data_IF_625806969420
#
_entry.id   IF_625806969420
#
_cell.length_a   1.000
_cell.length_b   1.000
_cell.length_c   1.000
_cell.angle_alpha   90.00
_cell.angle_beta   90.00
_cell.angle_gamma   90.00
#
_symmetry.space_group_name_H-M   'P 1'
#
loop_
_entity.id
_entity.type
_entity.pdbx_description
1 polymer ?
#
# COMPACT_ATOMS: atom_id res chain seq x y z
N UNK A 1 0.99 -18.89 12.16
CA UNK A 1 0.44 -18.03 11.88
C UNK A 1 -1.14 -18.27 11.39
N UNK A 2 -2.34 -18.57 12.01
CA UNK A 2 -3.16 -18.89 11.45
C UNK A 2 -4.05 -18.10 10.24
N UNK A 3 -5.07 -18.21 9.56
CA UNK A 3 -5.72 -17.53 8.55
C UNK A 3 -6.54 -16.43 9.72
N UNK A 4 -7.45 -17.21 10.50
CA UNK A 4 -8.08 -15.96 11.82
C UNK A 4 -7.29 -14.87 12.03
N UNK A 5 -6.06 -15.34 12.82
CA UNK A 5 -4.95 -14.09 12.96
C UNK A 5 -4.37 -13.62 12.01
N UNK A 6 -4.51 -13.81 10.45
CA UNK A 6 -4.06 -12.92 9.52
C UNK A 6 -5.08 -12.22 8.73
N UNK A 7 -6.25 -12.11 8.90
CA UNK A 7 -7.24 -11.59 8.66
C UNK A 7 -7.90 -10.26 9.74
N UNK A 8 -8.04 -10.94 10.84
CA UNK A 8 -8.55 -10.33 12.25
C UNK A 8 -7.42 -10.09 13.05
N UNK A 9 -6.93 -9.55 12.97
CA UNK A 9 -5.53 -8.81 13.96
C UNK A 9 -5.85 -7.55 14.20
N UNK A 10 -6.22 -7.04 15.32
CA UNK A 10 -6.71 -5.81 15.91
C UNK A 10 -5.35 -4.96 16.15
N UNK A 11 -4.33 -5.75 16.55
CA UNK A 11 -3.39 -5.36 17.17
C UNK A 11 -2.16 -4.76 15.59
N UNK A 12 -2.28 -5.61 14.54
CA UNK A 12 -1.32 -5.25 13.41
C UNK A 12 -2.33 -5.78 12.14
N UNK A 13 -2.09 -4.94 11.55
CA UNK A 13 -2.18 -4.83 9.76
C UNK A 13 -1.17 -5.17 8.95
N UNK A 14 0.05 -5.01 9.19
CA UNK A 14 1.09 -5.63 8.18
C UNK A 14 1.88 -6.68 8.71
N UNK A 15 2.16 -7.23 7.74
CA UNK A 15 2.84 -8.50 7.64
C UNK A 15 3.84 -8.70 7.36
N UNK A 16 5.52 -8.49 7.65
CA UNK A 16 6.50 -8.58 6.56
C UNK A 16 7.75 -10.02 6.43
N UNK A 17 7.97 -10.41 4.99
CA UNK A 17 8.13 -11.88 4.82
C UNK A 17 9.44 -11.50 3.89
N UNK A 18 10.20 -12.58 4.25
CA UNK A 18 11.53 -12.50 3.76
C UNK A 18 12.58 -11.68 4.71
N UNK A 19 13.96 -11.32 4.50
CA UNK A 19 15.01 -10.79 5.34
C UNK A 19 15.83 -9.66 4.34
N UNK A 20 16.23 -8.65 4.63
CA UNK A 20 16.62 -7.33 3.96
C UNK A 20 17.71 -8.41 2.76
N UNK A 21 18.19 -7.80 1.74
CA UNK A 21 17.06 -7.17 0.68
C UNK A 21 16.31 -7.18 0.34
N UNK A 22 15.82 -8.64 0.64
CA UNK A 22 14.50 -8.92 -0.20
C UNK A 22 13.37 -9.54 0.65
N UNK A 23 13.05 -8.43 1.10
CA UNK A 23 11.60 -8.49 2.10
C UNK A 23 10.57 -7.96 1.32
N UNK A 24 9.08 -8.32 1.36
CA UNK A 24 8.15 -8.15 1.40
C UNK A 24 6.73 -7.68 2.34
N UNK A 25 7.13 -6.14 2.55
CA UNK A 25 5.33 -5.73 3.69
C UNK A 25 4.01 -6.51 2.83
N UNK A 26 3.13 -6.78 2.95
CA UNK A 26 1.90 -7.27 3.16
C UNK A 26 1.17 -6.73 4.07
N UNK A 27 -0.21 -5.46 3.44
CA UNK A 27 -0.66 -4.80 4.46
C UNK A 27 -2.56 -5.61 4.18
N UNK A 28 -3.25 -5.68 5.03
CA UNK A 28 -4.58 -6.24 4.77
C UNK A 28 -5.60 -5.29 4.98
N UNK A 29 -5.11 -3.76 5.59
CA UNK A 29 -6.18 -2.45 5.45
C UNK A 29 -4.62 -1.72 5.29
N UNK A 30 -5.54 -0.46 4.21
CA UNK A 30 -4.69 1.47 3.91
C UNK A 30 -5.66 2.01 4.98
N UNK A 31 -5.13 2.71 5.47
CA UNK A 31 -6.01 3.85 6.32
C UNK A 31 -6.12 5.36 5.20
N UNK A 32 -7.46 5.58 4.79
CA UNK A 32 -7.92 6.48 3.72
C UNK A 32 -8.23 5.93 2.26
N UNK A 33 -7.90 4.36 2.68
CA UNK A 33 -8.21 4.10 1.12
C UNK A 33 -9.32 2.91 1.12
N UNK A 34 -10.04 2.48 -0.06
CA UNK A 34 -11.00 1.46 -0.20
C UNK A 34 -10.23 0.58 -1.15
N UNK A 35 -10.07 -0.64 -0.94
CA UNK A 35 -9.46 -1.62 -1.78
C UNK A 35 -10.46 -1.78 -3.03
N UNK A 36 -11.41 -1.86 -2.93
CA UNK A 36 -12.11 -2.33 -4.26
C UNK A 36 -11.98 -1.27 -5.09
N UNK A 37 -12.48 -0.08 -4.79
CA UNK A 37 -12.22 1.41 -5.63
C UNK A 37 -10.83 1.60 -6.12
N UNK A 38 -9.61 1.27 -5.41
CA UNK A 38 -8.42 1.13 -5.88
C UNK A 38 -7.78 0.40 -6.59
N UNK A 39 -8.40 -0.87 -6.45
CA UNK A 39 -8.25 -1.77 -7.40
C UNK A 39 -8.52 -2.06 -8.82
N UNK A 40 -9.90 -1.27 -8.99
CA UNK A 40 -10.21 -0.60 -10.20
C UNK A 40 -10.24 0.51 -10.74
N UNK A 41 -9.53 1.74 -9.69
CA UNK A 41 -8.42 2.90 -10.09
C UNK A 41 -7.04 2.33 -10.69
N UNK A 42 -6.73 1.17 -10.40
CA UNK A 42 -5.12 0.47 -10.79
C UNK A 42 -4.62 0.54 -11.80
N UNK A 43 -3.60 0.98 -12.27
CA UNK A 43 -2.90 0.75 -13.57
C UNK A 43 -1.95 -0.69 -13.78
N UNK A 44 -2.16 -1.14 -14.90
CA UNK A 44 -1.36 -2.27 -15.17
C UNK A 44 -0.18 -1.74 -15.82
N UNK A 45 1.18 -2.10 -15.13
CA UNK A 45 2.28 -1.93 -16.08
C UNK A 45 3.12 -2.91 -16.64
N UNK A 46 3.41 -2.58 -17.35
CA UNK A 46 4.58 -3.67 -17.97
C UNK A 46 5.99 -3.61 -17.43
N UNK A 47 6.58 -4.55 -16.79
CA UNK A 47 7.83 -4.68 -16.36
C UNK A 47 8.81 -6.01 -17.13
N UNK A 48 9.33 -5.67 -18.29
CA UNK A 48 10.09 -7.05 -18.80
C UNK A 48 8.62 -7.76 -19.26
N UNK A 49 8.50 -9.18 -19.05
CA UNK A 49 7.93 -9.75 -19.22
C UNK A 49 6.54 -10.34 -18.18
N UNK A 50 6.22 -8.95 -17.17
CA UNK A 50 5.90 -9.24 -16.05
C UNK A 50 4.74 -8.23 -16.27
N UNK A 51 3.29 -8.48 -16.02
CA UNK A 51 2.23 -7.28 -15.44
C UNK A 51 2.20 -6.97 -14.53
N UNK A 52 2.51 -5.82 -13.38
CA UNK A 52 2.60 -5.29 -12.81
C UNK A 52 1.09 -4.41 -12.06
N UNK A 53 0.20 -4.66 -11.15
CA UNK A 53 -0.64 -3.48 -10.95
C UNK A 53 -0.12 -2.84 -9.83
N UNK A 54 0.10 -1.53 -10.30
CA UNK A 54 0.68 -0.40 -9.74
C UNK A 54 -0.67 0.61 -9.08
N UNK A 55 -0.68 1.31 -7.79
CA UNK A 55 -1.89 2.06 -6.96
C UNK A 55 -2.00 3.14 -8.07
N UNK A 56 -2.87 3.69 -7.99
CA UNK A 56 -2.77 5.38 -8.65
C UNK A 56 -2.40 6.49 -8.23
N UNK A 57 -1.80 7.43 -8.48
CA UNK A 57 -1.66 8.42 -8.29
C UNK A 57 -2.54 9.35 -7.72
N UNK A 58 -3.39 9.50 -7.70
CA UNK A 58 -4.59 9.83 -6.98
C UNK A 58 -4.78 9.37 -5.50
N UNK A 59 -5.01 8.38 -5.69
CA UNK A 59 -4.84 7.07 -4.46
C UNK A 59 -3.61 6.74 -3.51
N UNK A 60 -2.53 7.43 -4.44
CA UNK A 60 -1.22 7.16 -3.49
C UNK A 60 -1.45 8.39 -2.77
N UNK A 61 -1.69 9.56 -3.52
CA UNK A 61 -1.42 10.85 -2.72
C UNK A 61 -2.79 10.91 -1.70
N UNK A 62 -3.69 9.94 -1.81
CA UNK A 62 -5.12 9.84 -0.41
C UNK A 62 -4.43 9.54 0.53
N UNK A 63 -3.65 7.94 0.45
CA UNK A 63 -3.36 7.23 1.41
C UNK A 63 -1.78 8.29 1.95
N UNK A 64 -1.07 9.08 1.49
CA UNK A 64 0.30 9.39 2.25
C UNK A 64 -0.77 10.58 2.99
N UNK A 65 -1.52 11.40 2.55
CA UNK A 65 -2.39 12.54 3.31
C UNK A 65 -2.92 11.68 4.66
N UNK A 66 -3.47 10.72 4.25
CA UNK A 66 -4.04 9.74 5.85
C UNK A 66 -3.25 9.37 6.56
N UNK A 67 -2.18 8.50 6.07
CA UNK A 67 -1.22 8.02 6.46
C UNK A 67 -0.35 9.40 7.98
N UNK A 68 -0.23 10.52 7.52
CA UNK A 68 0.04 11.98 7.95
C UNK A 68 1.43 11.88 8.51
N UNK A 69 2.29 10.82 7.96
CA UNK A 69 3.67 10.78 8.30
C UNK A 69 4.33 12.29 8.10
N UNK A 70 4.84 13.02 8.72
CA UNK A 70 5.84 13.96 8.74
C UNK A 70 6.48 14.15 7.42
N UNK A 71 7.23 13.17 6.67
CA UNK A 71 7.60 13.15 5.71
C UNK A 71 7.05 13.47 4.93
N UNK A 72 5.36 12.51 4.15
CA UNK A 72 4.48 12.49 3.48
C UNK A 72 3.48 14.27 3.02
N UNK A 73 3.56 14.61 4.14
CA UNK A 73 3.52 15.72 4.76
C UNK A 73 3.91 16.89 3.35
N UNK A 74 5.23 16.92 3.79
CA UNK A 74 6.64 17.61 2.88
C UNK A 74 6.78 16.85 1.54
N UNK A 75 6.71 15.42 1.41
CA UNK A 75 6.63 15.10 -0.45
C UNK A 75 5.44 15.95 -0.89
N UNK A 76 4.23 16.22 -0.29
CA UNK A 76 3.13 16.49 -0.61
C UNK A 76 3.46 17.96 -1.10
N UNK A 77 4.46 18.74 -0.23
CA UNK A 77 4.49 20.31 -0.59
C UNK A 77 5.21 20.17 -2.22
N UNK A 78 5.94 19.21 -2.14
CA UNK A 78 7.28 19.52 -3.33
C UNK A 78 6.63 18.59 -4.58
N UNK A 79 5.33 18.50 -4.95
CA UNK A 79 4.55 18.08 -5.90
C UNK A 79 3.51 19.09 -6.82
N UNK A 80 3.29 20.13 -5.59
CA UNK A 80 2.42 21.05 -6.20
C UNK A 80 3.13 22.33 -7.33
#
# INVERSE_FOLDING_TARGET
MTEDAFLNNPDFDVFTFGRPPVAIDIMTSVKGLDFDECFLNSQLKSAGKLQIRLLSLSDLLKAKKASGRPKDIDDISCLS
#
